data_IF_476703636823
#
_entry.id   IF_476703636823
#
_cell.length_a   1.000
_cell.length_b   1.000
_cell.length_c   1.000
_cell.angle_alpha   90.00
_cell.angle_beta   90.00
_cell.angle_gamma   90.00
#
_symmetry.space_group_name_H-M   'P 1'
#
loop_
_entity.id
_entity.type
_entity.pdbx_description
1 polymer ?
#
# COMPACT_ATOMS: atom_id res chain seq x y z
N UNK A 1 34.45 -15.45 -18.96
CA UNK A 1 33.68 -15.12 -17.58
C UNK A 1 32.40 -14.64 -18.07
N UNK A 2 31.09 -15.36 -18.43
CA UNK A 2 29.89 -15.17 -18.55
C UNK A 2 29.20 -14.82 -17.46
N UNK A 3 28.94 -13.25 -17.49
CA UNK A 3 27.88 -12.52 -16.54
C UNK A 3 26.73 -13.11 -16.79
N UNK A 4 26.09 -13.75 -16.13
CA UNK A 4 24.37 -14.04 -16.01
C UNK A 4 23.40 -12.87 -15.78
N UNK A 5 23.69 -12.00 -16.44
CA UNK A 5 22.50 -11.08 -15.71
C UNK A 5 21.30 -11.73 -15.59
N UNK A 6 20.84 -12.44 -14.47
CA UNK A 6 19.36 -12.34 -14.01
C UNK A 6 18.40 -11.19 -14.16
N UNK A 7 17.92 -11.71 -15.45
CA UNK A 7 16.89 -10.64 -15.12
C UNK A 7 15.50 -11.00 -14.80
N UNK A 8 15.61 -9.63 -13.23
CA UNK A 8 14.03 -9.64 -12.62
C UNK A 8 13.19 -9.45 -13.15
N UNK A 9 12.61 -10.30 -13.72
CA UNK A 9 11.10 -10.16 -14.95
C UNK A 9 10.87 -8.82 -13.60
N UNK A 10 9.89 -7.50 -13.67
CA UNK A 10 9.08 -6.66 -12.51
C UNK A 10 8.22 -7.94 -12.26
N UNK A 11 7.66 -7.71 -11.32
CA UNK A 11 6.18 -8.43 -10.79
C UNK A 11 5.28 -7.26 -11.70
N UNK A 12 4.68 -7.98 -13.08
CA UNK A 12 3.57 -7.70 -13.61
C UNK A 12 2.89 -6.10 -12.57
N UNK A 13 3.44 -4.84 -12.90
CA UNK A 13 2.98 -4.08 -12.78
C UNK A 13 1.39 -4.09 -13.31
N UNK A 14 0.31 -3.09 -12.45
CA UNK A 14 -0.84 -3.06 -12.89
C UNK A 14 -1.12 -2.24 -13.50
N UNK A 15 -1.59 -2.30 -14.89
CA UNK A 15 -1.80 -0.62 -15.91
C UNK A 15 -3.78 -0.29 -15.34
N UNK A 16 -3.62 0.72 -15.33
CA UNK A 16 -4.98 1.62 -14.91
C UNK A 16 -5.72 0.96 -15.68
N UNK A 17 -5.93 0.58 -16.80
CA UNK A 17 -6.83 -0.69 -17.76
C UNK A 17 -6.89 -1.95 -16.75
N UNK A 18 -6.28 -2.48 -16.25
CA UNK A 18 -6.89 -3.48 -15.44
C UNK A 18 -7.94 -3.22 -14.34
N UNK A 19 -7.75 -2.14 -14.00
CA UNK A 19 -8.85 -1.54 -12.88
C UNK A 19 -10.21 -0.71 -13.41
N UNK A 20 -10.85 -1.74 -12.98
CA UNK A 20 -12.39 -1.58 -13.58
C UNK A 20 -12.94 0.11 -12.88
N UNK A 21 -13.40 0.88 -13.81
CA UNK A 21 -14.13 2.20 -13.76
C UNK A 21 -14.82 2.40 -11.97
N UNK A 22 -14.90 3.39 -11.21
CA UNK A 22 -15.35 3.42 -9.83
C UNK A 22 -17.07 3.39 -10.09
N UNK A 23 -17.78 2.11 -9.71
CA UNK A 23 -19.10 1.83 -9.74
C UNK A 23 -20.19 2.21 -8.50
N UNK A 24 -19.05 2.76 -7.48
CA UNK A 24 -20.04 3.57 -5.96
C UNK A 24 -19.41 2.26 -5.40
N UNK A 25 -18.64 0.97 -5.32
CA UNK A 25 -17.86 -0.17 -4.34
C UNK A 25 -16.89 0.52 -3.92
N UNK A 26 -16.10 0.53 -2.77
CA UNK A 26 -15.44 1.09 -1.94
C UNK A 26 -13.39 0.12 -2.96
N UNK A 27 -14.04 -0.67 -3.10
CA UNK A 27 -12.41 -1.88 -3.49
C UNK A 27 -13.61 -2.48 -4.73
N UNK A 28 -12.91 -3.62 -5.58
CA UNK A 28 -13.16 -4.21 -6.59
C UNK A 28 -11.98 -5.99 -6.44
N UNK A 29 -12.33 -6.87 -6.50
CA UNK A 29 -11.57 -8.11 -7.32
C UNK A 29 -11.22 -8.06 -9.04
N UNK A 30 -10.08 -8.27 -8.78
CA UNK A 30 -9.25 -8.43 -10.08
C UNK A 30 -8.54 -9.57 -10.20
N UNK A 31 -7.70 -10.00 -11.44
CA UNK A 31 -7.41 -11.62 -11.90
C UNK A 31 -7.87 -12.80 -11.07
N UNK A 32 -9.20 -12.51 -10.96
CA UNK A 32 -9.97 -13.55 -10.29
C UNK A 32 -9.80 -13.97 -8.55
N UNK A 33 -9.11 -12.58 -7.78
CA UNK A 33 -8.54 -12.75 -6.77
C UNK A 33 -7.29 -13.79 -6.35
N UNK A 34 -6.45 -13.91 -7.38
CA UNK A 34 -5.26 -14.83 -7.27
C UNK A 34 -4.61 -14.11 -7.67
N UNK A 35 -3.45 -13.68 -5.84
CA UNK A 35 -2.47 -12.80 -5.80
C UNK A 35 -0.96 -13.54 -6.45
N UNK A 36 -0.24 -12.84 -7.40
CA UNK A 36 0.67 -14.04 -7.89
C UNK A 36 2.60 -12.98 -6.90
N UNK A 37 2.53 -14.26 -6.07
CA UNK A 37 3.79 -13.92 -5.28
C UNK A 37 4.82 -14.86 -5.73
N UNK A 38 6.45 -14.55 -5.31
CA UNK A 38 7.16 -15.79 -5.71
C UNK A 38 6.93 -16.48 -3.85
N UNK A 39 6.81 -18.22 -4.34
CA UNK A 39 6.87 -18.74 -3.70
C UNK A 39 7.87 -19.21 -1.96
N UNK A 40 9.23 -18.32 -2.97
CA UNK A 40 10.25 -18.17 -2.13
C UNK A 40 10.62 -17.04 -1.00
N UNK A 41 9.37 -15.98 -1.24
CA UNK A 41 9.26 -15.03 -0.07
C UNK A 41 8.46 -15.74 0.99
N UNK A 42 7.68 -16.44 0.95
CA UNK A 42 6.72 -17.22 1.93
C UNK A 42 7.49 -17.82 2.95
N UNK A 43 8.74 -18.12 2.81
CA UNK A 43 10.13 -18.94 3.45
C UNK A 43 10.79 -18.07 4.41
N UNK A 44 10.51 -16.62 3.87
CA UNK A 44 12.04 -15.80 4.20
C UNK A 44 11.11 -15.29 5.53
N UNK A 45 11.89 -14.71 6.17
CA UNK A 45 12.45 -13.98 7.84
C UNK A 45 11.19 -12.98 7.32
N UNK A 46 10.53 -11.95 8.07
CA UNK A 46 9.88 -10.46 7.71
C UNK A 46 10.59 -9.99 7.12
N UNK A 47 10.29 -9.01 6.38
CA UNK A 47 10.82 -7.94 5.84
C UNK A 47 10.04 -6.98 5.36
N UNK A 48 10.37 -5.71 4.69
CA UNK A 48 9.27 -4.53 4.38
C UNK A 48 10.67 -4.06 3.43
N UNK A 49 10.06 -3.68 2.07
CA UNK A 49 10.64 -3.19 1.02
C UNK A 49 9.63 -2.20 0.70
N UNK A 50 10.28 -0.60 0.14
CA UNK A 50 10.07 0.12 -0.29
C UNK A 50 10.21 0.82 -1.72
N UNK A 51 10.39 0.67 -2.51
CA UNK A 51 10.61 1.04 -3.59
C UNK A 51 11.18 3.13 -3.83
N UNK A 52 11.92 3.56 -4.23
CA UNK A 52 12.16 4.49 -4.50
C UNK A 52 10.93 5.54 -4.99
N UNK A 53 10.90 6.45 -4.87
CA UNK A 53 10.02 7.31 -5.38
C UNK A 53 10.30 7.72 -6.96
N UNK A 54 9.23 7.98 -7.69
CA UNK A 54 9.40 7.97 -9.26
C UNK A 54 10.43 9.45 -9.48
N UNK A 55 10.08 10.03 -10.81
CA UNK A 55 10.89 11.03 -10.97
C UNK A 55 9.69 12.43 -10.61
N UNK A 56 8.40 11.84 -10.07
CA UNK A 56 7.63 12.99 -10.11
C UNK A 56 7.60 12.61 -8.47
N UNK A 57 8.37 12.30 -7.38
CA UNK A 57 8.41 11.90 -6.04
C UNK A 57 6.93 11.34 -5.91
N UNK A 58 6.66 10.40 -6.61
CA UNK A 58 5.24 9.76 -6.23
C UNK A 58 5.61 8.32 -5.39
N UNK A 59 5.42 7.84 -4.76
CA UNK A 59 5.32 6.62 -4.11
C UNK A 59 5.18 5.63 -5.07
N UNK A 60 5.91 4.25 -4.71
CA UNK A 60 6.04 3.41 -5.98
C UNK A 60 5.54 2.13 -5.40
N UNK A 61 5.88 0.35 -5.62
CA UNK A 61 5.30 -0.33 -4.73
C UNK A 61 6.15 -0.42 -3.10
N UNK A 62 5.07 -0.75 -2.48
CA UNK A 62 5.43 -1.56 -1.18
C UNK A 62 4.97 -3.05 -0.90
N UNK A 63 6.33 -3.69 -0.32
CA UNK A 63 6.26 -5.08 -0.36
C UNK A 63 6.76 -5.56 1.13
N UNK A 64 6.27 -6.38 1.94
CA UNK A 64 6.23 -6.91 2.76
C UNK A 64 6.03 -8.47 3.19
N UNK A 65 6.56 -9.37 3.52
CA UNK A 65 6.64 -10.33 4.39
C UNK A 65 6.06 -9.94 5.90
N UNK A 66 5.11 -9.82 6.21
CA UNK A 66 4.58 -9.42 7.61
C UNK A 66 4.39 -10.87 8.58
N UNK A 67 4.75 -9.94 9.52
CA UNK A 67 4.82 -10.77 10.85
C UNK A 67 4.55 -10.26 12.14
N UNK A 68 4.21 -10.56 13.44
CA UNK A 68 4.21 -10.42 14.64
C UNK A 68 5.34 -9.13 15.11
N UNK A 69 6.69 -9.43 14.57
CA UNK A 69 8.03 -8.76 14.73
C UNK A 69 7.70 -7.41 14.24
N UNK A 70 7.61 -7.29 13.16
CA UNK A 70 6.87 -5.89 11.93
C UNK A 70 6.18 -4.91 12.69
N UNK A 71 5.26 -5.73 13.65
CA UNK A 71 3.99 -4.93 14.32
C UNK A 71 4.25 -3.81 15.36
N UNK A 72 4.03 -2.92 15.46
CA UNK A 72 4.56 -1.87 16.44
C UNK A 72 4.40 -1.85 17.57
N UNK A 73 5.56 -1.72 18.25
CA UNK A 73 5.57 -2.09 19.89
C UNK A 73 5.73 -0.54 20.32
N UNK A 74 5.26 0.48 19.68
CA UNK A 74 5.42 2.04 20.35
C UNK A 74 3.72 2.31 19.88
N UNK A 75 3.39 3.77 19.81
CA UNK A 75 2.39 4.68 20.20
C UNK A 75 2.60 5.57 18.69
N UNK A 76 1.93 5.85 17.59
CA UNK A 76 1.52 5.83 16.41
C UNK A 76 1.65 7.73 17.02
N UNK A 77 3.07 8.24 16.22
CA UNK A 77 3.31 9.55 16.03
C UNK A 77 2.78 10.46 15.28
N UNK A 78 2.66 11.86 15.34
CA UNK A 78 2.04 12.89 14.22
C UNK A 78 2.60 12.25 12.37
N UNK A 79 2.56 12.27 11.56
CA UNK A 79 2.92 12.13 10.01
C UNK A 79 2.98 13.34 9.19
N UNK A 80 2.47 14.66 10.51
CA UNK A 80 2.16 15.78 9.32
C UNK A 80 3.52 16.55 8.62
N UNK A 81 4.33 16.03 9.41
CA UNK A 81 6.01 16.48 8.35
C UNK A 81 5.85 16.02 6.98
N UNK A 82 5.38 14.58 6.71
CA UNK A 82 5.36 14.22 4.94
C UNK A 82 4.19 14.57 4.43
N UNK A 83 4.49 15.07 3.35
CA UNK A 83 3.67 15.70 2.20
C UNK A 83 3.79 15.13 1.03
N UNK A 84 3.19 13.74 0.65
CA UNK A 84 3.11 12.98 -0.48
C UNK A 84 2.87 14.13 -2.01
N UNK A 85 3.06 13.43 -2.67
CA UNK A 85 2.59 14.31 -4.08
C UNK A 85 1.07 14.73 -4.31
N UNK A 86 1.21 15.42 -4.89
CA UNK A 86 -0.50 16.46 -4.92
C UNK A 86 -1.26 16.72 -3.61
N UNK A 87 -0.70 16.83 -2.12
CA UNK A 87 -1.10 17.14 -0.99
C UNK A 87 -1.39 18.40 -0.95
N UNK A 88 -2.65 18.30 -0.29
CA UNK A 88 -3.52 19.73 0.08
C UNK A 88 -4.22 19.42 0.72
N UNK A 89 -4.79 20.39 1.87
CA UNK A 89 -5.83 20.58 2.44
C UNK A 89 -6.59 20.59 1.96
N UNK A 90 -8.34 20.37 1.62
CA UNK A 90 -9.00 20.42 1.29
C UNK A 90 -10.28 20.00 2.37
N UNK A 91 -11.43 20.99 2.93
CA UNK A 91 -12.45 20.47 3.95
C UNK A 91 -14.15 20.57 3.32
N UNK A 92 -14.61 19.94 3.63
CA UNK A 92 -15.96 19.98 3.07
C UNK A 92 -16.62 19.83 4.67
N UNK A 93 -18.26 19.92 4.58
CA UNK A 93 -19.18 19.96 5.46
C UNK A 93 -19.50 18.31 4.55
N UNK A 94 -19.86 17.91 5.41
CA UNK A 94 -20.62 16.31 5.19
C UNK A 94 -19.40 15.02 5.09
N UNK A 95 -17.86 15.34 5.05
CA UNK A 95 -17.01 14.67 5.02
C UNK A 95 -16.81 13.91 6.23
N UNK A 96 -16.98 12.73 6.98
CA UNK A 96 -16.21 12.17 8.10
C UNK A 96 -14.95 12.56 8.07
N UNK A 97 -14.76 13.23 9.52
CA UNK A 97 -13.52 14.29 9.43
C UNK A 97 -13.27 15.44 8.93
N UNK A 98 -14.13 15.65 8.15
CA UNK A 98 -14.17 16.98 7.53
C UNK A 98 -12.66 17.38 6.35
N UNK A 99 -12.19 16.67 6.22
CA UNK A 99 -10.90 16.47 5.39
C UNK A 99 -10.86 15.67 4.41
N UNK A 100 -11.11 16.27 2.98
CA UNK A 100 -10.73 15.01 2.04
C UNK A 100 -9.85 14.38 1.69
N UNK A 101 -8.45 14.73 1.92
CA UNK A 101 -7.44 13.83 1.97
C UNK A 101 -6.85 13.57 2.87
N UNK A 102 -6.26 12.10 2.90
CA UNK A 102 -5.34 11.15 4.12
C UNK A 102 -4.18 11.26 3.56
N UNK A 103 -3.15 11.62 4.40
CA UNK A 103 -2.12 10.55 4.12
C UNK A 103 -2.48 9.50 4.37
N UNK A 104 -2.30 8.53 3.16
CA UNK A 104 -2.31 6.67 3.25
C UNK A 104 -1.38 6.14 3.34
N UNK A 105 -1.10 5.60 4.21
CA UNK A 105 0.09 4.52 4.33
C UNK A 105 -0.42 3.37 3.24
N UNK A 106 0.26 2.98 2.40
CA UNK A 106 0.52 1.50 1.60
C UNK A 106 0.64 0.32 2.73
N UNK A 107 1.09 0.30 3.26
CA UNK A 107 1.86 -0.73 4.29
C UNK A 107 1.05 0.06 5.73
N UNK A 108 -0.02 -0.53 6.23
CA UNK A 108 -0.10 0.15 7.79
C UNK A 108 0.58 0.66 8.87
N UNK A 109 0.35 1.32 9.63
CA UNK A 109 1.04 1.38 10.29
C UNK A 109 0.95 0.42 11.30
N UNK A 110 -0.07 -0.19 11.38
CA UNK A 110 -0.80 -1.39 12.56
C UNK A 110 0.14 -2.88 12.16
N UNK A 111 0.82 -2.68 10.82
CA UNK A 111 1.37 -3.99 9.91
C UNK A 111 3.22 -3.46 10.33
N UNK A 112 3.27 -2.25 9.85
CA UNK A 112 4.56 -2.28 9.67
C UNK A 112 5.57 -1.61 11.01
N UNK A 113 4.61 -0.71 11.73
CA UNK A 113 5.08 -0.28 12.65
C UNK A 113 6.13 1.39 12.01
N UNK A 114 5.69 1.57 10.63
CA UNK A 114 6.44 2.41 10.28
C UNK A 114 5.36 3.71 9.76
N UNK A 115 5.70 5.07 10.72
CA UNK A 115 5.34 6.03 11.05
C UNK A 115 5.06 7.05 9.74
N UNK A 116 6.71 7.70 10.09
CA UNK A 116 6.69 8.55 8.41
C UNK A 116 7.86 8.39 7.68
N UNK A 117 7.52 7.19 6.78
CA UNK A 117 8.22 6.88 5.55
C UNK A 117 7.66 7.24 4.49
N UNK A 118 8.29 8.23 3.80
CA UNK A 118 7.64 9.13 3.22
C UNK A 118 7.32 8.02 1.47
N UNK A 119 7.99 6.61 1.36
CA UNK A 119 8.06 5.99 -0.13
C UNK A 119 6.82 5.45 0.50
N UNK A 120 6.06 5.23 1.38
CA UNK A 120 5.00 4.16 2.37
C UNK A 120 3.73 5.72 2.40
N UNK A 121 3.95 6.96 2.42
CA UNK A 121 3.10 7.53 2.08
C UNK A 121 2.50 7.80 0.85
N UNK A 122 1.22 8.25 0.38
CA UNK A 122 0.44 8.69 -0.55
C UNK A 122 -0.96 9.58 -0.31
N UNK A 123 -1.05 10.10 -1.02
CA UNK A 123 -2.41 11.22 -1.25
C UNK A 123 -3.42 10.30 -1.82
N UNK A 124 -4.44 10.42 -0.19
CA UNK A 124 -5.72 9.35 -1.05
C UNK A 124 -7.06 10.26 -0.40
N UNK A 125 -8.07 9.98 -0.75
CA UNK A 125 -9.46 10.67 -0.16
C UNK A 125 -9.31 9.39 1.37
N UNK A 126 -10.17 10.25 2.61
CA UNK A 126 -10.47 9.46 3.30
C UNK A 126 -11.44 8.55 3.51
N UNK A 127 -12.41 8.30 2.18
CA UNK A 127 -13.36 7.60 2.11
C UNK A 127 -12.26 6.30 1.00
N UNK A 128 -10.98 6.30 0.76
CA UNK A 128 -10.09 5.17 0.01
C UNK A 128 -9.14 4.82 1.00
N UNK A 129 -9.10 5.48 2.10
CA UNK A 129 -8.16 5.29 3.72
C UNK A 129 -8.86 4.46 4.27
N UNK A 130 -10.08 4.58 4.68
CA UNK A 130 -10.97 4.29 6.04
C UNK A 130 -11.74 3.35 5.19
N UNK A 131 -12.61 3.47 4.16
CA UNK A 131 -13.91 2.28 3.62
C UNK A 131 -13.11 1.63 2.81
N UNK A 132 -12.05 2.06 1.89
CA UNK A 132 -11.47 1.16 0.97
C UNK A 132 -9.97 0.21 1.32
N UNK A 133 -9.45 0.52 2.44
CA UNK A 133 -8.04 0.03 3.02
C UNK A 133 -7.91 -0.13 4.04
N UNK A 134 -8.46 0.28 4.89
CA UNK A 134 -8.42 0.23 6.30
C UNK A 134 -8.90 -1.95 7.01
N UNK A 135 -10.31 -1.84 6.35
CA UNK A 135 -10.90 -3.08 6.15
C UNK A 135 -9.77 -4.32 5.99
N UNK A 136 -9.14 -4.51 5.25
CA UNK A 136 -7.85 -5.05 4.81
C UNK A 136 -6.71 -5.25 5.34
N UNK A 137 -6.06 -3.92 5.59
CA UNK A 137 -5.32 -3.76 6.77
C UNK A 137 -5.19 -4.68 8.20
N UNK A 138 -6.86 -4.74 8.40
CA UNK A 138 -7.48 -4.83 9.79
C UNK A 138 -7.35 -6.48 9.71
N UNK A 139 -8.21 -7.28 8.79
CA UNK A 139 -8.12 -8.61 8.88
C UNK A 139 -6.34 -9.45 8.70
N UNK A 140 -5.74 -8.42 8.12
CA UNK A 140 -4.28 -9.05 7.78
C UNK A 140 -4.08 -8.94 9.14
N UNK A 141 -3.38 -7.82 10.10
CA UNK A 141 -3.25 -7.87 11.31
C UNK A 141 -3.94 -8.98 11.89
N UNK A 142 -4.72 -8.65 12.27
CA UNK A 142 -6.39 -9.75 12.90
C UNK A 142 -5.58 -11.23 12.86
N UNK A 143 -5.33 -11.99 11.63
CA UNK A 143 -5.20 -13.51 11.12
C UNK A 143 -3.51 -13.28 11.85
N UNK A 144 -2.49 -12.59 11.12
CA UNK A 144 -1.40 -12.61 12.14
C UNK A 144 -1.33 -12.73 14.11
N UNK A 145 -2.20 -11.84 14.16
CA UNK A 145 -1.96 -11.98 15.72
C UNK A 145 -2.70 -13.27 16.16
N UNK A 146 -3.62 -13.89 15.40
CA UNK A 146 -4.28 -15.15 15.79
C UNK A 146 -4.02 -16.37 15.63
N UNK A 147 -3.19 -16.42 14.58
CA UNK A 147 -2.76 -17.51 13.55
C UNK A 147 -0.79 -17.49 14.64
N UNK A 148 -0.45 -16.54 14.61
CA UNK A 148 1.28 -16.47 14.16
C UNK A 148 1.77 -16.39 12.86
N UNK A 149 1.53 -16.66 11.66
CA UNK A 149 1.61 -16.75 10.55
C UNK A 149 2.10 -15.17 10.16
N UNK A 150 2.84 -15.67 8.64
CA UNK A 150 3.30 -14.51 8.26
C UNK A 150 2.01 -14.20 6.96
N UNK A 151 2.12 -13.01 6.51
CA UNK A 151 1.35 -12.36 5.14
C UNK A 151 1.92 -11.45 4.03
N UNK A 152 2.25 -12.28 3.25
CA UNK A 152 2.76 -11.39 1.79
C UNK A 152 1.77 -10.41 1.63
N UNK A 153 1.93 -9.19 1.39
CA UNK A 153 1.51 -7.76 1.29
C UNK A 153 2.27 -6.88 0.84
N UNK A 154 1.60 -6.90 -0.97
CA UNK A 154 2.00 -5.90 -2.00
C UNK A 154 1.09 -4.95 -2.29
N UNK A 155 1.56 -3.32 -1.71
CA UNK A 155 0.76 -2.15 -2.10
C UNK A 155 1.53 -1.67 -3.41
N UNK A 156 0.43 -1.56 -4.89
CA UNK A 156 1.25 -0.75 -6.40
C UNK A 156 0.38 0.38 -6.50
N UNK A 157 0.55 1.57 -6.37
CA UNK A 157 -0.41 2.81 -6.70
C UNK A 157 -0.20 3.04 -7.81
N UNK A 158 -1.27 3.05 -8.56
CA UNK A 158 -1.55 3.11 -10.08
C UNK A 158 -2.01 4.28 -10.70
N UNK A 159 -0.90 5.03 -11.31
CA UNK A 159 -1.61 6.58 -11.33
C UNK A 159 -1.70 6.69 -13.27
N UNK A 160 -2.38 7.74 -13.45
CA UNK A 160 -2.79 8.21 -15.12
C UNK A 160 -1.76 9.25 -14.96
N UNK A 161 -0.57 8.70 -16.14
CA UNK A 161 0.12 10.13 -16.94
C UNK A 161 1.21 10.38 -15.38
N UNK A 162 1.22 11.68 -15.44
CA UNK A 162 1.85 12.84 -14.47
C UNK A 162 1.25 13.18 -13.57
N UNK A 163 -0.61 12.62 -13.13
CA UNK A 163 -1.12 13.12 -11.78
C UNK A 163 -0.50 12.41 -11.08
N UNK A 164 -0.40 13.37 -9.85
CA UNK A 164 0.32 13.50 -8.65
C UNK A 164 -0.42 12.82 -7.30
N UNK A 165 -1.85 12.29 -7.78
CA UNK A 165 -2.84 11.46 -6.78
C UNK A 165 -2.74 10.15 -7.67
N UNK A 166 -2.54 9.26 -7.11
CA UNK A 166 -2.77 7.65 -7.54
C UNK A 166 -4.25 7.47 -7.73
N UNK A 167 -4.94 6.76 -9.41
CA UNK A 167 -6.46 6.11 -9.25
C UNK A 167 -6.75 5.40 -8.90
N UNK A 168 -5.75 4.85 -8.06
CA UNK A 168 -6.24 3.24 -7.53
C UNK A 168 -4.95 2.73 -6.23
N UNK A 169 -5.21 1.98 -5.65
CA UNK A 169 -4.21 1.05 -5.03
C UNK A 169 -4.49 -0.78 -5.36
N UNK A 170 -3.63 -1.40 -5.98
CA UNK A 170 -3.72 -3.34 -6.08
C UNK A 170 -2.86 -3.40 -4.71
N UNK A 171 -3.84 -4.41 -4.00
CA UNK A 171 -2.82 -5.00 -3.14
C UNK A 171 -3.20 -6.23 -2.75
N UNK A 172 -2.20 -6.85 -3.49
CA UNK A 172 -2.35 -8.43 -3.50
C UNK A 172 -1.74 -9.13 -2.05
N UNK A 173 -2.65 -9.79 -1.67
CA UNK A 173 -2.53 -10.37 0.15
C UNK A 173 -2.14 -11.79 -0.17
N UNK A 174 -1.56 -12.33 0.48
CA UNK A 174 -0.92 -14.12 0.72
C UNK A 174 -0.77 -15.03 1.45
#
# INVERSE_FOLDING_TARGET
>A
VVILSTLITPVSAYELDDIPQYNGTPYVEIHDNEPQFNSSDMNKKSFESYSNLDSLDRPQVAYANISKDLMPNTKRTSIGTVKPTGWHTVRYKGIDGKYLYNRCHQIGFALSGLNAEERNLMTGTRYFNVTGMLPFEEEVRDYIKNTNHHVLYEAIPVYKKDELVARGLTIPID
#
